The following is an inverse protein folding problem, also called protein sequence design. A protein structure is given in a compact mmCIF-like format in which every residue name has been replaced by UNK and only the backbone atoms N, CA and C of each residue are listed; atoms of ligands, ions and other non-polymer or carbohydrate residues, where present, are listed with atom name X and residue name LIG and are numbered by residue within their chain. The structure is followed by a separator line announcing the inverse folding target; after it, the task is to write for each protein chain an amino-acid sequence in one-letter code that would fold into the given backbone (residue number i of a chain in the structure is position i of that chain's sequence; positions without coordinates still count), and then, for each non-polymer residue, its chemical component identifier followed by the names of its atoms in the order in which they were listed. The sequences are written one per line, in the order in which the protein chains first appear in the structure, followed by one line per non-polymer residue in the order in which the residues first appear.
data_IF_372965976480
#
_entry.id   IF_372965976480
#
_cell.length_a   1.000
_cell.length_b   1.000
_cell.length_c   1.000
_cell.angle_alpha   90.00
_cell.angle_beta   90.00
_cell.angle_gamma   90.00
#
_symmetry.space_group_name_H-M   'P 1'
#
loop_
_entity.id
_entity.type
_entity.pdbx_description
1 polymer ?
#
# COMPACT_ATOMS: atom_id res chain seq x y z
N UNK A 1 7.57 -9.17 10.06
CA UNK A 1 8.24 -10.56 10.38
C UNK A 1 8.07 -11.38 11.37
N UNK A 2 9.31 -10.61 11.79
CA UNK A 2 9.51 -11.40 13.56
C UNK A 2 8.00 -12.33 14.48
N UNK A 3 6.76 -11.65 14.27
CA UNK A 3 5.95 -11.91 14.96
C UNK A 3 4.82 -13.09 14.04
N UNK A 4 5.27 -13.40 12.86
CA UNK A 4 4.55 -13.82 11.67
C UNK A 4 5.07 -15.66 12.13
N UNK A 5 4.30 -16.46 12.56
CA UNK A 5 4.00 -17.60 13.12
C UNK A 5 4.86 -19.11 11.81
N UNK A 6 4.91 -18.39 10.26
CA UNK A 6 5.73 -19.25 9.23
C UNK A 6 6.73 -18.49 8.73
N UNK A 7 7.21 -17.25 9.21
CA UNK A 7 8.66 -16.72 8.95
C UNK A 7 10.04 -17.14 9.50
N UNK A 8 11.03 -16.85 9.65
CA UNK A 8 11.95 -16.67 10.21
C UNK A 8 13.07 -15.57 9.57
N UNK A 9 13.50 -14.71 10.28
CA UNK A 9 14.32 -13.69 9.73
C UNK A 9 15.31 -14.30 9.35
N UNK A 10 16.26 -14.37 8.72
CA UNK A 10 17.76 -15.04 8.51
C UNK A 10 18.34 -13.95 8.12
N UNK A 11 18.26 -12.84 7.16
CA UNK A 11 19.28 -11.78 7.28
C UNK A 11 19.05 -9.83 7.36
N UNK A 12 19.35 -9.39 7.71
CA UNK A 12 18.94 -8.00 7.44
C UNK A 12 20.01 -6.68 6.40
N UNK A 13 20.19 -6.78 5.27
CA UNK A 13 21.35 -6.58 4.79
C UNK A 13 21.30 -4.54 4.95
N UNK A 14 22.68 -4.04 5.08
CA UNK A 14 22.70 -2.88 4.88
C UNK A 14 23.88 -2.60 4.84
N UNK A 15 24.31 -1.63 3.67
CA UNK A 15 26.31 -1.77 3.69
C UNK A 15 26.41 -0.25 4.90
N UNK A 16 25.19 0.37 5.37
CA UNK A 16 25.77 1.43 5.98
C UNK A 16 26.05 1.17 7.43
N UNK A 17 25.14 -0.04 8.21
CA UNK A 17 24.69 -0.46 8.98
C UNK A 17 25.78 -1.54 9.44
N UNK A 18 26.14 -2.20 8.67
CA UNK A 18 26.94 -3.70 8.83
C UNK A 18 27.46 -3.56 9.58
N UNK A 19 27.32 -5.04 10.76
CA UNK A 19 27.69 -5.35 12.18
C UNK A 19 27.18 -4.57 12.96
N UNK A 20 26.20 -3.48 13.10
CA UNK A 20 25.47 -2.86 14.57
C UNK A 20 24.16 -3.90 14.60
N UNK A 21 23.74 -3.72 15.91
CA UNK A 21 22.76 -4.20 16.15
C UNK A 21 21.36 -3.46 15.56
N UNK A 22 20.09 -4.58 15.13
CA UNK A 22 19.30 -3.61 14.57
C UNK A 22 18.35 -3.17 15.52
N UNK A 23 18.30 -3.09 17.22
CA UNK A 23 17.61 -2.12 18.00
C UNK A 23 18.35 -0.77 17.74
N UNK A 24 19.77 -0.67 17.37
CA UNK A 24 20.30 0.48 17.72
C UNK A 24 20.12 1.60 16.51
N UNK A 25 19.41 0.87 15.51
CA UNK A 25 18.65 1.56 14.56
C UNK A 25 16.87 1.94 14.51
N UNK A 26 16.24 0.93 15.09
CA UNK A 26 15.49 0.44 15.18
C UNK A 26 14.86 0.19 17.01
N UNK A 27 14.96 1.28 17.63
CA UNK A 27 14.74 1.33 19.21
C UNK A 27 13.87 0.63 19.53
N UNK A 28 12.50 0.80 18.85
CA UNK A 28 11.12 -0.19 19.15
C UNK A 28 11.36 -1.54 19.49
N UNK A 29 12.53 -2.42 18.98
CA UNK A 29 13.09 -3.99 18.70
C UNK A 29 13.97 -3.89 19.98
N UNK A 30 14.00 -3.28 20.90
CA UNK A 30 15.11 -3.27 22.15
C UNK A 30 14.83 -5.06 22.99
N UNK A 31 15.52 -5.26 23.20
CA UNK A 31 15.09 -6.92 24.16
C UNK A 31 14.91 -7.58 23.30
N UNK A 32 14.52 -7.48 21.69
CA UNK A 32 14.09 -8.79 20.87
C UNK A 32 15.62 -9.58 20.33
N UNK A 33 15.84 -10.87 20.66
CA UNK A 33 16.90 -11.74 19.57
C UNK A 33 16.66 -11.36 18.25
N UNK A 34 17.80 -10.48 17.78
CA UNK A 34 17.43 -10.49 16.06
C UNK A 34 18.92 -10.45 15.73
N UNK A 35 19.32 -11.04 14.74
CA UNK A 35 20.95 -11.21 14.09
C UNK A 35 21.25 -9.50 13.94
N UNK A 36 22.55 -8.93 13.78
CA UNK A 36 23.19 -7.81 13.75
C UNK A 36 22.90 -7.64 11.89
N UNK A 37 22.69 -6.18 11.10
CA UNK A 37 22.63 -6.08 10.03
C UNK A 37 24.50 -6.64 9.63
N UNK A 38 23.80 -6.76 7.94
CA UNK A 38 25.32 -7.76 7.27
C UNK A 38 25.29 -6.53 6.19
N UNK A 39 26.22 -6.90 5.36
CA UNK A 39 26.53 -6.53 4.03
C UNK A 39 27.07 -7.73 3.34
N UNK A 40 26.53 -9.01 3.67
CA UNK A 40 26.65 -10.03 2.95
C UNK A 40 25.54 -10.93 2.62
N UNK A 41 24.58 -10.90 1.68
CA UNK A 41 23.93 -11.69 1.23
C UNK A 41 23.61 -12.74 1.09
N UNK A 42 22.31 -13.40 1.66
CA UNK A 42 21.96 -15.14 1.70
C UNK A 42 21.52 -15.04 0.14
N UNK A 43 21.95 -15.92 -1.23
CA UNK A 43 20.95 -15.47 -2.21
C UNK A 43 20.04 -16.64 -2.27
N UNK A 44 19.77 -17.49 -1.13
CA UNK A 44 19.15 -18.73 -1.17
C UNK A 44 18.01 -18.37 -0.42
N UNK A 45 17.33 -17.39 -0.05
CA UNK A 45 16.43 -17.46 0.78
C UNK A 45 15.31 -17.79 0.29
N UNK A 46 14.01 -17.90 0.99
CA UNK A 46 12.29 -18.18 0.67
C UNK A 46 12.15 -17.02 -0.18
N UNK A 47 12.22 -15.88 0.57
CA UNK A 47 11.50 -14.59 -0.04
C UNK A 47 12.58 -13.31 0.36
N UNK A 48 12.72 -12.42 -0.10
CA UNK A 48 13.32 -11.41 0.20
C UNK A 48 12.35 -10.03 0.08
N UNK A 49 11.96 -9.45 0.76
CA UNK A 49 11.67 -7.89 0.84
C UNK A 49 13.41 -7.04 0.54
N UNK A 50 12.36 -6.15 -0.75
CA UNK A 50 13.38 -4.89 -0.61
C UNK A 50 12.50 -3.46 -0.23
N UNK A 51 13.18 -3.05 0.49
CA UNK A 51 13.15 -1.97 1.48
C UNK A 51 13.92 -0.96 1.19
N UNK A 52 14.33 -0.47 -0.25
CA UNK A 52 15.75 0.45 -0.35
C UNK A 52 15.27 1.76 -0.80
N UNK A 53 13.80 2.14 -1.08
CA UNK A 53 13.45 3.48 -1.82
C UNK A 53 13.70 3.31 -3.27
N UNK A 54 12.75 4.44 -3.73
CA UNK A 54 12.55 4.85 -5.26
C UNK A 54 13.95 4.41 -6.00
N UNK A 55 14.25 4.25 -7.27
CA UNK A 55 15.14 3.93 -8.12
C UNK A 55 16.57 3.11 -7.43
N UNK A 56 16.19 2.31 -6.23
CA UNK A 56 17.04 1.67 -5.59
C UNK A 56 17.23 -0.14 -5.54
N UNK A 57 15.79 -0.37 -6.25
CA UNK A 57 15.45 -1.83 -6.02
C UNK A 57 15.95 -2.42 -7.42
N UNK A 58 15.91 -1.51 -8.04
CA UNK A 58 15.97 -2.11 -10.34
C UNK A 58 17.99 -2.11 -9.79
N UNK A 59 18.64 -1.11 -9.27
CA UNK A 59 20.18 -1.02 -9.22
C UNK A 59 20.64 -2.07 -8.70
N UNK A 60 19.47 -2.46 -7.51
CA UNK A 60 20.45 -3.88 -6.16
C UNK A 60 20.19 -5.17 -7.10
N UNK A 61 18.70 -5.35 -7.92
CA UNK A 61 18.89 -6.93 -8.44
C UNK A 61 19.56 -7.33 -9.74
N UNK A 62 20.26 -5.52 -10.31
CA UNK A 62 20.73 -5.82 -11.47
C UNK A 62 22.31 -6.48 -11.62
N UNK A 63 22.63 -6.17 -9.70
CA UNK A 63 24.01 -6.05 -9.24
C UNK A 63 23.96 -7.59 -8.30
N UNK A 64 23.25 -7.97 -7.92
CA UNK A 64 22.79 -9.76 -7.26
C UNK A 64 22.07 -10.51 -7.88
N UNK A 65 22.38 -11.67 -8.18
CA UNK A 65 21.74 -12.54 -8.50
C UNK A 65 20.78 -13.78 -6.99
N UNK A 66 19.96 -13.79 -7.40
CA UNK A 66 18.95 -14.61 -6.19
C UNK A 66 18.97 -15.90 -6.75
N UNK A 67 18.36 -17.22 -6.10
CA UNK A 67 18.07 -18.40 -6.14
C UNK A 67 16.92 -18.51 -6.95
N UNK A 68 16.90 -19.36 -7.72
CA UNK A 68 15.86 -19.45 -8.95
C UNK A 68 14.22 -19.67 -7.94
N UNK A 69 14.80 -20.07 -6.56
CA UNK A 69 13.62 -20.69 -5.93
C UNK A 69 13.13 -19.14 -4.91
N UNK A 70 13.65 -18.34 -5.16
CA UNK A 70 13.44 -17.14 -4.56
C UNK A 70 12.39 -16.06 -4.60
N UNK A 71 11.36 -15.88 -3.90
CA UNK A 71 10.53 -14.83 -4.50
C UNK A 71 10.86 -13.69 -4.01
N UNK A 72 10.33 -11.97 -4.58
CA UNK A 72 11.18 -11.15 -4.32
C UNK A 72 10.02 -10.36 -4.31
N UNK A 73 9.83 -9.54 -3.40
CA UNK A 73 9.04 -8.51 -3.00
C UNK A 73 9.46 -6.76 -3.03
N UNK A 74 9.24 -6.27 -3.92
CA UNK A 74 9.62 -4.51 -4.30
C UNK A 74 8.64 -3.96 -3.57
N UNK A 75 9.03 -3.16 -2.18
CA UNK A 75 8.25 -1.99 -1.86
C UNK A 75 8.91 -0.48 -2.34
N UNK A 76 9.52 -0.39 -3.15
CA UNK A 76 9.94 0.94 -4.43
C UNK A 76 8.53 0.93 -5.07
N UNK A 77 8.55 2.14 -5.64
CA UNK A 77 7.78 2.18 -7.09
C UNK A 77 8.03 1.45 -8.27
N UNK A 78 9.74 0.86 -8.06
CA UNK A 78 10.15 0.73 -9.50
C UNK A 78 9.59 -0.27 -10.53
N UNK A 79 8.72 -0.66 -9.99
CA UNK A 79 8.43 -1.70 -10.75
C UNK A 79 6.91 -2.11 -11.07
N UNK A 80 6.11 -0.74 -10.38
CA UNK A 80 4.42 -0.96 -9.88
C UNK A 80 4.22 -0.59 -11.54
N UNK A 81 4.74 0.38 -12.38
CA UNK A 81 4.07 0.39 -13.65
C UNK A 81 4.29 -0.84 -14.76
N UNK A 82 3.21 -0.84 -15.70
CA UNK A 82 2.80 -1.96 -16.65
C UNK A 82 4.56 -1.78 -17.46
N UNK A 83 5.13 -0.59 -17.48
CA UNK A 83 6.28 -0.37 -18.73
C UNK A 83 7.70 -0.58 -17.84
N UNK A 84 7.50 -0.54 -16.31
CA UNK A 84 8.67 -0.52 -15.58
C UNK A 84 8.76 -1.95 -15.01
N UNK A 85 7.10 -3.02 -15.33
CA UNK A 85 7.43 -4.47 -14.41
C UNK A 85 8.58 -5.38 -14.79
N UNK A 86 9.59 -5.09 -15.82
CA UNK A 86 9.95 -6.06 -16.69
C UNK A 86 11.44 -6.07 -16.55
N UNK A 87 12.18 -6.59 -15.64
CA UNK A 87 13.87 -6.55 -15.67
C UNK A 87 14.45 -7.96 -15.55
N UNK A 88 15.04 -8.31 -16.82
CA UNK A 88 15.57 -9.38 -17.62
C UNK A 88 14.34 -10.54 -17.64
N UNK A 89 15.15 -11.74 -16.88
CA UNK A 89 13.55 -12.55 -16.64
C UNK A 89 12.33 -12.58 -15.82
N UNK A 90 12.73 -11.17 -15.02
CA UNK A 90 12.01 -11.26 -13.76
C UNK A 90 10.96 -10.19 -14.49
N UNK A 91 9.47 -10.39 -14.24
CA UNK A 91 8.30 -9.51 -14.34
C UNK A 91 7.52 -9.96 -13.42
N UNK A 92 6.87 -8.45 -12.89
CA UNK A 92 6.83 -7.91 -11.30
C UNK A 92 4.86 -7.93 -11.45
N UNK A 93 4.47 -9.17 -11.08
CA UNK A 93 2.64 -8.38 -10.55
C UNK A 93 2.48 -7.36 -10.03
N UNK A 94 2.17 -6.53 -9.65
CA UNK A 94 1.08 -5.35 -9.14
C UNK A 94 0.22 -6.00 -8.08
N UNK A 95 0.79 -5.93 -6.35
CA UNK A 95 -0.03 -6.71 -5.38
C UNK A 95 -0.41 -5.79 -4.59
N UNK A 96 -1.88 -5.66 -5.21
CA UNK A 96 -3.11 -5.52 -4.46
C UNK A 96 -3.86 -6.21 -4.87
N UNK A 97 -3.99 -7.00 -3.78
CA UNK A 97 -4.75 -8.26 -3.38
C UNK A 97 -6.08 -8.27 -3.66
N UNK A 98 -6.74 -7.24 -3.40
CA UNK A 98 -8.48 -7.25 -3.88
C UNK A 98 -8.65 -6.79 -5.22
N UNK A 99 -7.54 -6.87 -6.78
CA UNK A 99 -7.58 -6.84 -7.71
C UNK A 99 -6.89 -8.36 -8.23
N UNK A 100 -6.00 -8.58 -7.95
CA UNK A 100 -5.29 -8.95 -8.26
C UNK A 100 -4.79 -10.59 -7.35
N UNK A 101 -5.83 -11.12 -6.82
CA UNK A 101 -4.99 -12.43 -5.85
C UNK A 101 -4.89 -13.44 -6.39
N UNK A 102 -5.18 -13.58 -7.59
CA UNK A 102 -5.12 -15.00 -8.59
C UNK A 102 -3.82 -14.70 -9.24
N UNK A 103 -3.24 -13.56 -9.64
CA UNK A 103 -2.26 -13.51 -10.19
C UNK A 103 -0.70 -13.39 -9.08
N UNK A 104 -1.30 -12.59 -8.26
CA UNK A 104 -0.26 -12.69 -6.86
C UNK A 104 0.40 -14.12 -6.59
N UNK A 105 -0.77 -15.41 -6.53
CA UNK A 105 -0.54 -16.24 -5.92
C UNK A 105 0.27 -16.95 -6.67
N UNK A 106 0.56 -16.95 -8.08
CA UNK A 106 1.09 -17.42 -8.75
C UNK A 106 2.58 -16.52 -9.46
N UNK A 107 2.27 -15.55 -8.69
CA UNK A 107 3.73 -14.33 -9.07
C UNK A 107 5.33 -15.22 -8.18
N UNK A 108 6.33 -14.68 -8.97
CA UNK A 108 7.52 -14.87 -8.08
C UNK A 108 7.97 -13.71 -7.66
N UNK A 109 7.72 -12.38 -8.73
CA UNK A 109 8.08 -10.97 -8.22
C UNK A 109 6.78 -10.39 -8.13
N UNK A 110 6.88 -9.00 -6.91
CA UNK A 110 5.70 -8.81 -6.53
C UNK A 110 5.83 -7.27 -6.84
N UNK A 111 5.34 -6.25 -7.50
CA UNK A 111 5.71 -4.70 -7.21
C UNK A 111 4.37 -4.49 -5.78
N UNK A 112 5.14 -3.66 -4.95
CA UNK A 112 4.49 -3.79 -4.00
C UNK A 112 3.31 -2.16 -3.82
N UNK A 113 2.33 -1.92 -3.77
CA UNK A 113 1.58 -0.75 -4.18
C UNK A 113 1.89 0.49 -3.25
N UNK A 114 1.80 1.60 -3.34
CA UNK A 114 2.11 2.64 -3.60
C UNK A 114 1.12 3.27 -2.42
N UNK A 115 0.92 3.95 -0.98
CA UNK A 115 0.25 4.16 0.25
C UNK A 115 -1.12 4.45 0.17
N UNK A 116 -1.16 5.58 -1.22
CA UNK A 116 -2.25 6.30 -1.98
C UNK A 116 -2.92 5.67 -2.76
N UNK A 117 -2.36 4.97 -3.55
CA UNK A 117 -2.63 4.06 -4.50
C UNK A 117 -3.35 3.06 -3.97
N UNK A 118 -3.25 2.09 -2.79
CA UNK A 118 -4.05 1.56 -2.13
C UNK A 118 -5.34 2.13 -1.29
N UNK A 119 -5.04 3.15 -1.21
CA UNK A 119 -6.18 3.92 -0.36
C UNK A 119 -7.23 4.03 -1.57
N UNK A 120 -6.91 5.07 -2.44
CA UNK A 120 -7.81 5.62 -3.57
C UNK A 120 -8.51 4.51 -4.74
N UNK A 121 -7.69 3.03 -5.17
CA UNK A 121 -7.69 2.22 -6.02
C UNK A 121 -8.67 1.13 -5.25
N UNK A 122 -8.49 1.13 -3.64
CA UNK A 122 -9.84 0.26 -2.84
C UNK A 122 -11.23 1.65 -3.27
N UNK A 123 -10.99 2.62 -2.84
CA UNK A 123 -12.21 3.36 -3.39
C UNK A 123 -12.78 3.39 -4.46
N UNK A 124 -12.34 3.40 -5.47
CA UNK A 124 -12.88 3.46 -6.89
C UNK A 124 -13.27 2.01 -7.87
N UNK A 125 -12.26 0.74 -7.37
CA UNK A 125 -12.33 -0.10 -8.24
C UNK A 125 -13.51 -0.82 -8.17
N UNK A 126 -14.77 -0.86 -6.95
CA UNK A 126 -15.63 -1.53 -7.02
C UNK A 126 -16.74 -0.89 -8.21
N UNK A 127 -16.44 0.58 -8.38
CA UNK A 127 -17.42 1.33 -9.14
C UNK A 127 -16.84 0.84 -10.90
N UNK A 128 -15.40 0.64 -10.83
CA UNK A 128 -14.75 0.54 -12.14
C UNK A 128 -15.34 -0.78 -12.28
N UNK A 129 -15.44 -1.80 -11.80
CA UNK A 129 -15.62 -3.25 -12.10
C UNK A 129 -16.78 -3.63 -12.69
N UNK A 130 -18.14 -2.37 -12.64
CA UNK A 130 -19.39 -2.12 -13.31
C UNK A 130 -19.30 -1.64 -14.47
N UNK A 131 -18.16 -0.74 -14.70
CA UNK A 131 -18.05 0.26 -15.53
C UNK A 131 -19.11 2.00 -15.32
N UNK A 132 -18.90 1.95 -13.88
CA UNK A 132 -19.84 3.13 -13.45
C UNK A 132 -18.59 4.33 -13.04
N UNK A 133 -17.71 4.17 -13.59
CA UNK A 133 -17.41 5.60 -13.47
C UNK A 133 -17.03 6.38 -15.03
N UNK A 134 -18.24 6.68 -15.13
CA UNK A 134 -18.60 7.80 -15.88
C UNK A 134 -18.27 9.00 -16.46
N UNK A 135 -17.67 9.51 -15.19
CA UNK A 135 -17.14 10.98 -14.94
C UNK A 135 -16.21 11.14 -14.45
N UNK A 136 -15.33 12.70 -14.21
CA UNK A 136 -14.09 12.53 -13.64
C UNK A 136 -14.01 12.33 -12.23
N UNK A 137 -13.25 11.95 -11.49
CA UNK A 137 -12.96 11.80 -10.05
C UNK A 137 -12.18 12.55 -9.34
N UNK A 138 -12.97 13.28 -8.34
CA UNK A 138 -12.23 14.23 -7.54
C UNK A 138 -11.58 13.38 -6.13
N UNK A 139 -10.56 13.32 -5.84
CA UNK A 139 -10.13 12.78 -4.56
C UNK A 139 -9.10 13.94 -4.16
N UNK A 140 -9.76 13.93 -2.43
CA UNK A 140 -8.86 14.51 -1.30
C UNK A 140 -8.21 14.01 -0.82
N UNK A 141 -6.53 13.66 -0.08
CA UNK A 141 -6.72 12.43 0.67
C UNK A 141 -5.54 13.12 1.45
N UNK A 142 -5.47 13.00 3.14
CA UNK A 142 -4.87 13.46 3.77
C UNK A 142 -3.56 12.69 4.75
N UNK A 143 -2.47 12.24 4.89
CA UNK A 143 -1.64 11.28 5.00
C UNK A 143 -0.69 11.90 6.19
N UNK A 144 -0.31 11.23 7.26
CA UNK A 144 -0.06 11.51 7.90
C UNK A 144 1.71 11.82 8.10
N UNK A 145 2.87 12.01 9.16
CA UNK A 145 4.27 12.59 8.30
C UNK A 145 5.24 11.36 7.95
N UNK A 146 4.72 10.01 8.70
CA UNK A 146 5.90 9.34 7.65
C UNK A 146 5.14 8.81 6.34
N UNK A 147 4.62 9.20 5.50
CA UNK A 147 4.59 9.01 4.45
C UNK A 147 5.64 9.98 3.67
N UNK A 148 6.21 10.35 4.29
CA UNK A 148 7.49 11.37 4.04
C UNK A 148 8.85 10.43 3.71
N UNK A 149 8.84 9.05 5.15
CA UNK A 149 9.97 8.43 4.89
C UNK A 149 10.99 9.17 5.99
N UNK A 150 12.18 8.31 6.11
CA UNK A 150 13.44 9.27 7.05
C UNK A 150 13.76 10.42 6.29
N UNK A 151 13.72 10.30 5.08
CA UNK A 151 15.14 11.45 4.62
C UNK A 151 14.22 12.92 5.05
N UNK A 152 15.30 13.46 5.73
CA UNK A 152 15.31 15.17 6.03
C UNK A 152 15.00 15.85 5.10
N UNK A 153 13.63 16.62 5.17
CA UNK A 153 13.87 17.59 4.20
C UNK A 153 12.77 19.10 5.44
N UNK A 154 12.64 20.22 4.79
CA UNK A 154 12.16 21.60 4.96
C UNK A 154 10.89 21.38 5.16
N UNK A 155 10.25 20.10 4.63
CA UNK A 155 8.46 20.00 5.14
C UNK A 155 8.56 19.21 5.84
N UNK A 156 9.71 18.57 6.42
CA UNK A 156 9.44 17.19 7.45
C UNK A 156 10.13 17.93 8.94
N UNK A 157 10.49 18.97 8.88
CA UNK A 157 11.20 19.55 10.12
C UNK A 157 10.22 19.43 11.05
N UNK A 158 10.07 19.78 12.28
CA UNK A 158 9.20 19.72 13.36
C UNK A 158 8.79 21.02 13.17
N UNK A 159 9.32 22.18 13.38
CA UNK A 159 8.84 23.19 13.51
C UNK A 159 7.84 23.67 12.30
N UNK A 160 8.23 23.23 11.09
CA UNK A 160 7.80 23.19 10.22
C UNK A 160 6.08 22.89 9.83
N UNK A 161 6.26 21.28 10.55
CA UNK A 161 5.45 20.34 10.54
C UNK A 161 4.29 20.42 11.39
N UNK A 162 4.64 20.92 12.47
CA UNK A 162 3.86 21.02 14.01
C UNK A 162 2.86 21.86 13.69
N UNK A 163 1.64 21.94 13.97
CA UNK A 163 0.21 22.77 13.80
C UNK A 163 0.06 23.34 11.97
N UNK A 164 0.65 22.34 11.41
CA UNK A 164 0.42 22.58 10.23
C UNK A 164 0.24 21.83 9.20
N UNK A 165 -0.53 22.17 7.87
CA UNK A 165 -1.37 21.66 7.22
C UNK A 165 -1.22 22.09 5.69
N UNK A 166 -0.84 21.20 4.91
CA UNK A 166 -0.35 21.79 3.38
C UNK A 166 -0.99 20.36 2.13
N UNK A 167 -1.19 20.45 1.20
CA UNK A 167 -1.16 20.18 -0.62
C UNK A 167 0.43 20.15 -0.82
N UNK A 168 0.76 19.08 -1.74
CA UNK A 168 2.01 18.76 -2.37
C UNK A 168 1.55 18.15 -3.29
N UNK A 169 2.54 18.54 -4.60
CA UNK A 169 2.20 17.36 -5.92
C UNK A 169 0.52 17.51 -6.77
N UNK A 170 0.06 18.51 -6.12
CA UNK A 170 -1.31 18.62 -6.11
C UNK A 170 -1.47 18.05 -8.16
N UNK A 171 -2.22 17.20 -8.35
CA UNK A 171 -2.49 16.38 -9.56
C UNK A 171 -1.44 16.05 -10.73
N UNK A 172 -0.26 16.01 -9.71
CA UNK A 172 1.03 15.20 -10.46
C UNK A 172 1.73 14.43 -9.33
N UNK A 173 0.82 13.65 -8.57
CA UNK A 173 1.63 12.46 -7.48
C UNK A 173 1.82 11.47 -8.56
N UNK A 174 3.06 10.55 -8.49
CA UNK A 174 3.43 9.64 -8.67
C UNK A 174 2.13 8.48 -8.46
N UNK A 175 2.09 7.94 -7.58
CA UNK A 175 1.02 7.08 -7.28
C UNK A 175 -0.52 7.45 -8.43
N UNK A 176 -1.05 8.44 -9.20
CA UNK A 176 -1.98 8.43 -10.48
C UNK A 176 -1.62 7.43 -11.40
N UNK A 177 -0.11 7.52 -11.73
CA UNK A 177 -0.09 5.56 -12.78
C UNK A 177 -0.46 4.95 -12.35
N UNK A 178 -0.38 4.70 -10.98
CA UNK A 178 -0.58 3.09 -10.53
C UNK A 178 -2.24 3.03 -10.70
N UNK A 179 -2.94 4.18 -9.59
CA UNK A 179 -4.56 3.84 -9.94
C UNK A 179 -4.73 4.33 -11.12
N UNK A 180 -4.87 5.25 -11.98
CA UNK A 180 -5.10 4.68 -13.76
C UNK A 180 -4.95 3.23 -14.34
N UNK A 181 -3.38 3.24 -14.19
CA UNK A 181 -3.71 1.61 -14.50
C UNK A 181 -4.78 0.48 -14.02
N UNK A 182 -4.57 0.38 -12.78
CA UNK A 182 -5.89 -0.37 -11.83
C UNK A 182 -7.21 -0.23 -12.75
N UNK A 183 -7.53 1.31 -12.52
CA UNK A 183 -8.94 1.64 -13.14
C UNK A 183 -8.98 1.12 -14.51
N UNK A 184 -7.79 1.10 -15.00
CA UNK A 184 -8.18 0.95 -17.23
C UNK A 184 -7.79 -0.61 -17.29
N UNK A 185 -7.36 -1.43 -16.15
CA UNK A 185 -7.53 -2.96 -16.36
C UNK A 185 -8.81 -3.35 -15.96
N UNK A 186 -9.69 -2.92 -15.17
CA UNK A 186 -11.40 -3.38 -15.10
C UNK A 186 -12.18 -2.83 -15.20
N UNK A 187 -11.44 -1.29 -15.86
CA UNK A 187 -12.70 -0.13 -16.75
C UNK A 187 -12.04 0.17 -18.09
N UNK A 188 -11.72 -0.80 -19.24
CA UNK A 188 -10.85 -0.19 -20.03
C UNK A 188 -10.98 0.68 -21.03
N UNK A 189 -12.23 0.92 -21.29
CA UNK A 189 -12.61 2.25 -21.91
C UNK A 189 -13.18 3.78 -21.00
N UNK A 190 -12.31 3.53 -20.09
CA UNK A 190 -12.28 4.64 -19.14
C UNK A 190 -11.65 5.96 -19.23
N UNK A 191 -11.82 6.88 -19.62
CA UNK A 191 -10.89 8.23 -20.23
C UNK A 191 -11.19 9.35 -19.83
N UNK A 192 -11.41 9.28 -18.56
CA UNK A 192 -11.80 10.43 -17.58
C UNK A 192 -10.51 10.64 -16.41
N UNK A 193 -10.30 12.04 -16.03
CA UNK A 193 -9.10 11.81 -15.07
C UNK A 193 -9.88 11.66 -14.04
N UNK A 194 -8.82 11.73 -13.09
CA UNK A 194 -8.40 11.78 -11.70
C UNK A 194 -7.64 12.88 -10.80
N UNK A 195 -8.45 14.16 -10.18
CA UNK A 195 -7.85 15.31 -9.66
C UNK A 195 -7.45 14.91 -8.32
N UNK A 196 -6.31 14.57 -7.90
CA UNK A 196 -5.96 13.97 -6.50
C UNK A 196 -5.06 15.25 -5.95
N UNK A 197 -5.42 15.53 -4.95
CA UNK A 197 -5.07 16.60 -3.89
C UNK A 197 -4.68 15.75 -2.96
N UNK A 198 -3.48 15.63 -3.21
CA UNK A 198 -2.57 15.02 -1.66
C UNK A 198 -2.06 15.83 -1.08
N UNK A 199 -2.78 15.98 0.46
CA UNK A 199 -1.99 16.11 1.90
C UNK A 199 -1.17 15.81 3.03
N UNK A 200 -0.76 16.59 3.56
CA UNK A 200 0.15 16.38 4.99
C UNK A 200 -0.71 16.83 6.24
N UNK A 201 -1.12 16.28 6.63
CA UNK A 201 -1.89 16.09 8.24
C UNK A 201 -0.58 16.40 9.35
N UNK A 202 -1.14 17.41 10.62
CA UNK A 202 -0.24 17.34 11.40
C UNK A 202 -0.84 15.88 12.56
N UNK A 203 -0.12 14.39 12.13
CA UNK A 203 -0.38 13.14 12.64
C UNK A 203 0.47 12.07 12.08
N UNK A 204 0.91 11.47 12.75
CA UNK A 204 2.39 10.77 12.31
C UNK A 204 1.82 9.86 11.40
N UNK A 205 0.57 8.66 11.38
CA UNK A 205 -0.04 7.82 10.93
C UNK A 205 -1.21 7.60 10.03
N UNK A 206 -1.26 7.15 8.76
CA UNK A 206 -2.75 6.86 8.43
C UNK A 206 -2.84 7.31 7.25
N UNK A 207 -3.77 7.30 6.09
CA UNK A 207 -4.36 7.78 4.87
C UNK A 207 -5.65 8.14 5.51
N UNK A 208 -6.60 9.53 5.24
CA UNK A 208 -7.66 9.48 4.84
C UNK A 208 -8.09 9.99 3.43
N UNK A 209 -8.54 9.15 2.89
CA UNK A 209 -8.96 9.59 1.63
C UNK A 209 -10.24 9.86 1.29
N UNK A 210 -10.85 10.87 0.89
CA UNK A 210 -12.17 10.68 0.37
C UNK A 210 -12.00 11.23 -1.49
N UNK A 211 -13.14 10.48 -2.10
CA UNK A 211 -13.22 10.56 -3.70
C UNK A 211 -14.60 10.56 -3.69
N UNK A 212 -14.95 11.74 -4.98
CA UNK A 212 -16.74 11.86 -5.24
C UNK A 212 -16.59 11.35 -6.87
N UNK A 213 -17.54 11.14 -7.47
CA UNK A 213 -18.27 11.33 -8.77
C UNK A 213 -19.24 10.94 -9.07
N UNK A 214 -19.69 11.11 -10.39
CA UNK A 214 -21.24 10.89 -10.32
C UNK A 214 -21.45 9.33 -10.38
N UNK A 215 -22.43 9.25 -9.28
CA UNK A 215 -23.55 7.98 -9.70
C UNK A 215 -24.96 8.19 -9.62
N UNK A 216 -25.50 7.38 -10.47
CA UNK A 216 -27.10 7.84 -10.67
C UNK A 216 -28.19 7.23 -10.03
N UNK A 217 -27.64 5.56 -9.33
CA UNK A 217 -28.29 4.97 -8.78
C UNK A 217 -27.98 5.25 -6.90
N UNK A 218 -29.20 4.61 -5.96
CA UNK A 218 -29.30 4.87 -4.90
C UNK A 218 -28.39 4.66 -3.96
N UNK A 219 -28.39 4.99 -2.91
CA UNK A 219 -27.23 4.63 -2.03
C UNK A 219 -27.22 3.29 -1.44
N UNK A 220 -28.42 2.10 -1.80
CA UNK A 220 -28.50 1.42 -1.20
C UNK A 220 -27.65 0.00 -2.17
N UNK A 221 -27.84 0.65 -3.48
CA UNK A 221 -27.25 -0.55 -4.51
C UNK A 221 -25.29 0.01 -4.86
N UNK A 222 -25.20 1.62 -4.08
CA UNK A 222 -23.60 1.27 -3.90
C UNK A 222 -23.17 0.72 -2.88
N UNK A 223 -24.06 0.21 -1.49
CA UNK A 223 -23.46 -0.34 -0.45
C UNK A 223 -23.89 -1.74 -1.51
N UNK A 224 -24.81 -2.34 -1.56
CA UNK A 224 -24.87 -3.59 -1.94
C UNK A 224 -23.72 -4.28 -3.06
N UNK A 225 -22.97 -3.06 -4.04
CA UNK A 225 -21.94 -3.37 -4.47
C UNK A 225 -20.08 -3.23 -4.27
N UNK A 226 -20.30 -2.37 -3.23
CA UNK A 226 -18.79 -2.13 -2.16
C UNK A 226 -18.83 -3.68 -1.19
N UNK A 227 -19.92 -4.10 -1.19
CA UNK A 227 -20.13 -5.27 -0.16
C UNK A 227 -19.90 -6.52 -0.98
N UNK A 228 -20.48 -6.51 -2.04
CA UNK A 228 -19.86 -8.04 -2.75
C UNK A 228 -18.74 -7.83 -3.08
N UNK A 229 -18.22 -6.36 -3.71
CA UNK A 229 -16.96 -6.63 -4.48
C UNK A 229 -15.63 -7.00 -2.99
N UNK A 230 -16.19 -6.46 -1.60
CA UNK A 230 -15.13 -7.01 -1.07
C UNK A 230 -15.53 -7.84 0.12
N UNK A 231 -16.27 -8.97 -0.80
CA UNK A 231 -17.27 -10.13 0.52
C UNK A 231 -15.97 -10.97 0.79
N UNK A 232 -14.85 -11.09 -0.33
CA UNK A 232 -14.09 -12.22 0.42
C UNK A 232 -12.71 -11.36 0.40
N UNK A 233 -12.53 -10.06 0.69
CA UNK A 233 -11.50 -9.36 0.58
C UNK A 233 -11.10 -9.52 2.56
N UNK A 234 -10.15 -10.15 3.17
CA UNK A 234 -10.31 -10.30 4.51
C UNK A 234 -9.76 -8.82 4.97
N UNK A 235 -8.91 -7.80 4.85
CA UNK A 235 -8.65 -6.93 5.44
C UNK A 235 -9.67 -5.65 4.80
N UNK A 236 -10.84 -5.53 3.80
CA UNK A 236 -11.42 -4.53 3.12
C UNK A 236 -12.55 -4.91 3.87
N UNK A 237 -13.32 -3.65 4.26
CA UNK A 237 -14.38 -3.62 5.06
C UNK A 237 -15.33 -2.34 4.79
N UNK A 238 -16.38 -2.51 4.09
CA UNK A 238 -17.54 -1.33 3.99
C UNK A 238 -18.58 -0.93 4.77
N UNK A 239 -18.11 0.18 5.79
CA UNK A 239 -19.13 0.77 7.21
C UNK A 239 -20.08 1.44 6.36
N UNK A 240 -21.76 0.95 7.76
CA UNK A 240 -22.51 1.82 7.11
C UNK A 240 -22.53 3.00 8.00
N UNK A 241 -21.64 2.83 8.93
CA UNK A 241 -20.91 4.51 9.25
C UNK A 241 -19.95 4.89 9.28
N UNK A 242 -19.90 6.38 9.38
CA UNK A 242 -18.87 7.08 9.24
C UNK A 242 -17.67 6.48 9.75
N UNK A 243 -16.39 6.84 8.89
CA UNK A 243 -15.36 6.23 9.66
C UNK A 243 -14.10 7.14 9.91
N UNK A 244 -13.27 6.89 10.41
CA UNK A 244 -11.86 8.11 10.88
C UNK A 244 -10.88 6.60 11.40
N UNK A 245 -9.84 7.32 11.44
CA UNK A 245 -8.49 7.61 11.12
C UNK A 245 -7.59 6.58 12.61
N UNK A 246 -8.22 7.12 13.48
CA UNK A 246 -7.70 5.67 14.66
C UNK A 246 -8.71 4.37 14.44
N UNK A 247 -9.59 4.48 13.46
CA UNK A 247 -10.26 2.84 13.59
C UNK A 247 -9.17 1.83 13.11
N UNK A 248 -7.90 2.73 12.04
CA UNK A 248 -6.94 1.40 11.13
C UNK A 248 -5.61 2.08 11.45
N UNK A 249 -5.05 2.80 12.57
CA UNK A 249 -3.98 3.11 12.75
C UNK A 249 -3.45 1.79 12.78
N UNK A 250 -2.26 1.48 12.89
CA UNK A 250 -2.15 0.26 13.33
C UNK A 250 -2.27 -1.87 13.43
N UNK A 251 -2.72 -1.58 12.54
CA UNK A 251 -3.70 -2.51 11.52
C UNK A 251 -3.74 -2.60 9.99
N UNK A 252 -3.65 -3.49 9.49
CA UNK A 252 -3.80 -3.60 8.00
C UNK A 252 -5.08 -3.73 7.31
N UNK A 253 -5.83 -3.36 8.08
CA UNK A 253 -7.72 -2.68 7.28
C UNK A 253 -7.62 -1.86 6.48
N UNK A 254 -8.47 -1.68 5.75
CA UNK A 254 -9.50 -0.65 5.19
C UNK A 254 -10.48 -0.73 5.10
N UNK A 255 -11.24 0.54 5.83
CA UNK A 255 -12.45 0.83 6.17
C UNK A 255 -12.89 1.61 4.81
N UNK A 256 -14.13 1.35 4.44
CA UNK A 256 -14.62 2.23 3.22
C UNK A 256 -15.74 2.65 3.84
N UNK A 257 -16.43 3.98 3.45
CA UNK A 257 -18.13 4.24 4.13
C UNK A 257 -18.48 5.25 2.95
N UNK A 258 -19.68 4.93 2.49
CA UNK A 258 -19.68 5.48 1.34
C UNK A 258 -21.46 6.58 1.82
N UNK A 259 -21.42 7.73 1.09
CA UNK A 259 -21.93 8.79 1.02
C UNK A 259 -23.02 9.37 -0.02
N UNK A 260 -24.08 9.54 -0.30
CA UNK A 260 -24.50 10.30 -1.32
C UNK A 260 -25.58 11.46 -1.49
N UNK A 261 -24.53 12.45 -2.30
CA UNK A 261 -25.77 13.87 -2.22
C UNK A 261 -25.96 13.99 -3.72
N UNK A 262 -27.18 14.19 -4.04
CA UNK A 262 -27.45 14.02 -5.12
C UNK A 262 -27.25 13.09 -6.32
N UNK A 263 -26.78 13.89 -7.35
CA UNK A 263 -26.15 12.45 -8.08
C UNK A 263 -24.66 12.20 -8.01
N UNK A 264 -24.38 12.92 -7.15
CA UNK A 264 -22.62 12.36 -6.42
C UNK A 264 -22.59 11.62 -5.28
N UNK A 265 -21.63 10.19 -5.17
CA UNK A 265 -21.17 9.27 -4.84
C UNK A 265 -19.55 9.86 -3.96
N UNK A 266 -19.57 10.27 -2.80
CA UNK A 266 -18.71 10.70 -1.81
C UNK A 266 -18.12 8.87 -1.26
N UNK A 267 -16.77 8.47 -1.62
CA UNK A 267 -16.59 7.38 -1.20
C UNK A 267 -14.78 7.96 -0.06
N UNK A 268 -15.15 7.71 1.22
CA UNK A 268 -14.73 7.47 2.21
C UNK A 268 -13.74 6.52 2.35
N UNK A 269 -11.83 6.36 2.41
CA UNK A 269 -11.12 5.42 2.45
C UNK A 269 -10.31 5.56 3.23
N UNK A 270 -10.20 4.82 4.31
CA UNK A 270 -8.88 4.95 5.17
C UNK A 270 -8.22 3.87 5.78
N UNK A 271 -7.48 3.43 5.99
CA UNK A 271 -5.66 2.80 5.71
C UNK A 271 -4.54 3.39 7.17
N UNK A 272 -3.82 2.62 7.40
CA UNK A 272 -2.77 2.90 7.97
C UNK A 272 -1.71 2.54 6.72
N UNK A 273 -1.01 4.00 6.65
CA UNK A 273 -0.37 4.00 5.56
C UNK A 273 1.19 3.00 5.22
N UNK A 274 1.69 2.94 6.36
CA UNK A 274 2.90 1.97 7.09
C UNK A 274 2.33 0.50 7.19
N UNK A 275 1.03 -0.12 6.87
CA UNK A 275 0.72 -0.77 7.30
C UNK A 275 0.20 -1.53 5.53
N UNK A 276 -1.20 -1.43 5.64
CA UNK A 276 -2.45 -1.96 4.28
C UNK A 276 -1.66 -0.65 3.00
N UNK A 277 -1.22 -0.27 3.65
CA UNK A 277 -0.20 0.93 2.86
C UNK A 277 1.01 0.57 2.23
N UNK A 278 1.74 -0.43 2.98
CA UNK A 278 3.35 -0.87 2.47
C UNK A 278 3.10 -2.09 2.79
N UNK A 279 3.62 -2.24 4.52
CA UNK A 279 4.66 -3.49 5.00
C UNK A 279 3.30 -4.54 5.37
N UNK A 280 2.47 -4.44 5.55
CA UNK A 280 1.11 -5.51 6.22
C UNK A 280 0.47 -5.91 4.70
N UNK A 281 0.72 -4.56 3.74
CA UNK A 281 0.29 -5.56 2.55
C UNK A 281 1.04 -6.34 1.76
N UNK A 282 2.56 -6.34 1.94
CA UNK A 282 3.64 -7.15 1.46
C UNK A 282 3.59 -8.36 1.97
N UNK A 283 3.36 -8.42 3.58
CA UNK A 283 3.00 -9.43 4.27
C UNK A 283 1.69 -10.50 3.42
N UNK A 284 0.83 -10.33 3.56
CA UNK A 284 -0.46 -10.03 3.10
C UNK A 284 -0.36 -11.19 1.37
N UNK A 285 0.89 -10.15 0.38
CA UNK A 285 1.05 -10.67 -0.44
C UNK A 285 1.75 -11.88 -0.87
N UNK A 286 2.93 -12.01 0.20
CA UNK A 286 3.52 -13.10 0.61
C UNK A 286 2.67 -14.10 1.37
N UNK A 287 1.72 -13.88 1.73
CA UNK A 287 0.82 -15.13 1.88
C UNK A 287 0.48 -15.84 1.20
N UNK A 288 -0.12 -14.78 0.24
CA UNK A 288 -0.94 -15.28 -0.97
C UNK A 288 0.11 -16.25 -1.75
N UNK A 289 1.15 -15.68 -1.98
CA UNK A 289 2.48 -16.25 -3.02
C UNK A 289 2.79 -17.27 -2.44
N UNK A 290 2.64 -17.85 -1.10
CA UNK A 290 3.22 -19.15 -0.34
C UNK A 290 2.16 -20.08 -0.43
N UNK A 291 0.70 -19.79 -0.47
CA UNK A 291 -0.37 -20.83 -0.35
C UNK A 291 -0.83 -20.62 1.21
N UNK A 292 -0.26 -19.37 2.29
CA UNK A 292 -0.43 -19.38 3.79
C UNK A 292 -2.31 -18.71 3.41
N UNK A 293 -3.07 -18.68 4.86
CA UNK A 293 -3.96 -17.93 5.28
C UNK A 293 -2.93 -16.38 5.01
N UNK A 294 -4.41 -16.06 4.10
CA UNK A 294 -4.18 -13.86 3.81
C UNK A 294 -3.74 -13.05 5.16
N UNK A 295 -4.45 -14.14 6.42
CA UNK A 295 -4.10 -12.70 7.59
C UNK A 295 -3.16 -13.18 8.41
N UNK A 296 -2.53 -14.48 8.15
CA UNK A 296 -1.47 -14.91 9.11
C UNK A 296 -0.39 -14.22 9.30
N UNK A 297 -0.45 -13.06 10.66
CA UNK A 297 1.04 -12.64 11.44
C UNK A 297 0.49 -11.11 11.18
N UNK A 298 -0.78 -10.81 10.49
CA UNK A 298 -1.60 -9.28 10.10
C UNK A 298 -2.86 -9.28 11.24
N UNK A 299 -3.25 -10.23 12.12
CA UNK A 299 -4.52 -9.47 12.91
C UNK A 299 -3.54 -8.59 14.13
N UNK A 300 -3.93 -7.45 13.76
CA UNK A 300 -3.33 -6.38 14.75
C UNK A 300 -4.31 -5.27 15.24
N UNK A 301 -4.83 -5.14 16.64
CA UNK A 301 -5.59 -4.37 17.33
C UNK A 301 -5.19 -3.05 16.45
N UNK A 302 -6.27 -1.83 16.16
CA UNK A 302 -5.82 -0.54 15.92
C UNK A 302 -5.66 0.39 17.20
N UNK A 303 -5.02 1.23 17.33
CA UNK A 303 -4.19 2.47 18.24
C UNK A 303 -5.89 3.00 18.46
N UNK A 304 -6.58 2.99 19.04
CA UNK A 304 -7.68 3.66 19.14
C UNK A 304 -7.92 4.84 20.07
N UNK A 305 -7.07 5.02 21.36
CA UNK A 305 -6.68 5.64 22.31
C UNK A 305 -5.13 6.19 22.17
#
# INVERSE_FOLDING_TARGET
VLHHPALELDFVFSTSNAGNEIAQVHADLEGEELPRFTSELNSDVDVLFLCLGHGNSKIFLENHSFSEATHIIDLSNDFRLKEDRVLGDMEFVYGLPELNASEISKSKYLANPGCFATAIELALLPLASQGLLQDDVHVNAVTGATGAGVSLSKTTHFTWRDNNFSHYKAFTHQHLGEITESVSQVQPDWNREIYFLPNRGNFSRGIFATAYTEFTQDLEAAFELYEGFYKHAPFTFVSRREVFLKQVVNTNKCLIHLHKHKNKLLITSVIDNLLKGASGQAIENMNLMFGLERKLGLELKAYFF
#
